data_IF_642699066920
#
_entry.id   IF_642699066920
#
_cell.length_a   1.000
_cell.length_b   1.000
_cell.length_c   1.000
_cell.angle_alpha   90.00
_cell.angle_beta   90.00
_cell.angle_gamma   90.00
#
_symmetry.space_group_name_H-M   'P 1'
#
loop_
_entity.id
_entity.type
_entity.pdbx_description
1 polymer ?
#
# COMPACT_ATOMS: atom_id res chain seq x y z
N UNK A 1 4.68 14.32 -18.91
CA UNK A 1 4.75 15.29 -17.70
C UNK A 1 3.86 14.07 -17.06
N UNK A 2 3.86 12.91 -15.86
CA UNK A 2 2.41 12.36 -14.92
C UNK A 2 1.98 13.58 -14.20
N UNK A 3 0.53 13.50 -13.87
CA UNK A 3 -0.02 14.00 -13.63
C UNK A 3 0.16 13.64 -11.79
N UNK A 4 0.58 14.29 -11.15
CA UNK A 4 1.06 14.37 -9.84
C UNK A 4 -0.17 13.31 -9.11
N UNK A 5 0.21 11.83 -8.40
CA UNK A 5 -0.98 11.11 -7.91
C UNK A 5 -1.95 11.81 -7.14
N UNK A 6 -2.90 11.48 -7.05
CA UNK A 6 -4.22 12.58 -6.47
C UNK A 6 -4.14 12.21 -4.97
N UNK A 7 -3.71 11.19 -4.62
CA UNK A 7 -4.23 10.59 -2.92
C UNK A 7 -3.01 11.08 -2.26
N UNK A 8 -2.10 12.07 -2.75
CA UNK A 8 -0.90 12.55 -1.86
C UNK A 8 -1.24 13.86 -0.97
N UNK A 9 -2.49 14.35 -1.38
CA UNK A 9 -3.15 15.54 -1.07
C UNK A 9 -4.19 15.57 0.20
N UNK A 10 -4.51 14.17 -0.04
CA UNK A 10 -6.12 13.89 0.78
C UNK A 10 -6.29 12.80 1.84
N UNK A 11 -5.21 11.74 1.08
CA UNK A 11 -4.94 10.32 1.92
C UNK A 11 -4.33 10.16 2.86
N UNK A 12 -4.62 9.05 3.58
CA UNK A 12 -3.97 8.96 4.95
C UNK A 12 -3.46 7.70 5.16
N UNK A 13 -2.39 7.16 6.39
CA UNK A 13 -2.16 5.79 6.22
C UNK A 13 -2.62 5.70 7.91
N UNK A 14 -3.18 4.82 8.40
CA UNK A 14 -3.20 4.46 9.37
C UNK A 14 -2.28 2.68 9.89
N UNK A 15 -1.85 2.84 11.16
CA UNK A 15 -0.79 1.42 11.11
C UNK A 15 -1.40 0.78 12.15
N UNK A 16 -1.98 -0.47 12.22
CA UNK A 16 -1.51 -1.58 13.47
C UNK A 16 -1.00 -2.50 12.98
N UNK A 17 0.03 -2.69 14.16
CA UNK A 17 0.84 -3.68 14.48
C UNK A 17 0.90 -4.56 15.32
N UNK A 18 0.66 -5.75 14.96
CA UNK A 18 0.70 -7.41 16.19
C UNK A 18 2.08 -7.93 15.61
N UNK A 19 2.55 -8.43 16.39
CA UNK A 19 3.98 -8.99 16.29
C UNK A 19 5.13 -8.86 14.68
N UNK A 20 4.82 -9.97 14.46
CA UNK A 20 5.69 -9.76 13.08
C UNK A 20 5.22 -9.19 11.76
N UNK A 21 3.61 -8.57 11.95
CA UNK A 21 2.96 -8.18 10.79
C UNK A 21 1.66 -7.18 11.38
N UNK A 22 1.09 -7.04 10.61
CA UNK A 22 -0.38 -5.85 11.15
C UNK A 22 -1.38 -5.39 10.12
N UNK A 23 -1.83 -4.63 9.94
CA UNK A 23 -2.75 -3.95 8.95
C UNK A 23 -2.47 -2.43 8.72
N UNK A 24 -2.08 -1.99 7.61
CA UNK A 24 -1.84 -1.29 7.20
C UNK A 24 -3.47 -0.65 6.31
N UNK A 25 -4.03 0.71 7.10
CA UNK A 25 -5.60 1.15 6.56
C UNK A 25 -5.26 2.43 5.84
N UNK A 26 -5.53 2.52 4.38
CA UNK A 26 -5.44 3.09 3.75
C UNK A 26 -6.80 4.08 4.04
N UNK A 27 -6.94 5.59 3.94
CA UNK A 27 -8.46 6.22 4.32
C UNK A 27 -8.02 7.82 3.45
N UNK A 28 -9.41 7.41 2.35
CA UNK A 28 -9.62 8.66 1.32
C UNK A 28 -10.78 8.91 1.28
N UNK A 29 -11.61 10.37 1.60
CA UNK A 29 -12.90 10.48 1.90
C UNK A 29 -13.86 9.16 2.90
N UNK A 30 -14.76 8.83 2.53
CA UNK A 30 -15.87 8.15 2.70
C UNK A 30 -14.63 6.17 2.75
N UNK A 31 -13.85 6.31 1.60
CA UNK A 31 -13.12 4.69 1.38
C UNK A 31 -12.08 4.52 2.28
N UNK A 32 -12.23 3.00 2.78
CA UNK A 32 -11.43 2.82 3.81
C UNK A 32 -10.89 1.17 3.20
N UNK A 33 -9.41 0.95 2.60
CA UNK A 33 -8.80 -0.37 2.50
C UNK A 33 -8.10 -0.90 3.40
N UNK A 34 -8.30 -1.78 3.77
CA UNK A 34 -7.52 -2.85 4.70
C UNK A 34 -6.23 -3.81 3.96
N UNK A 35 -4.73 -3.50 4.32
CA UNK A 35 -3.75 -4.36 3.64
C UNK A 35 -3.51 -5.22 4.50
N UNK A 36 -3.11 -6.20 5.06
CA UNK A 36 -2.40 -7.30 5.66
C UNK A 36 -1.06 -7.45 4.99
N UNK A 37 -0.31 -6.99 6.06
CA UNK A 37 1.25 -7.18 6.23
C UNK A 37 2.03 -7.75 7.46
N UNK A 38 3.39 -8.15 5.96
CA UNK A 38 4.37 -8.40 7.56
C UNK A 38 5.47 -8.45 6.80
N UNK A 39 6.32 -8.65 7.84
CA UNK A 39 7.64 -8.29 7.73
C UNK A 39 8.43 -9.09 6.91
N UNK A 40 9.32 -9.06 5.85
CA UNK A 40 10.21 -9.84 4.98
C UNK A 40 11.07 -10.29 5.30
N UNK A 41 11.81 -11.08 4.47
CA UNK A 41 12.98 -11.84 4.59
C UNK A 41 14.03 -11.57 3.20
N UNK A 42 15.42 -11.51 3.55
CA UNK A 42 16.22 -11.16 2.85
C UNK A 42 16.60 -9.71 2.43
N UNK A 43 16.08 -9.01 1.26
CA UNK A 43 16.30 -7.44 1.03
C UNK A 43 14.31 -7.00 1.28
N UNK A 44 13.94 -7.67 1.55
CA UNK A 44 12.36 -6.78 1.88
C UNK A 44 12.53 -6.65 3.33
N UNK A 45 12.07 -5.61 4.01
CA UNK A 45 11.77 -5.26 5.08
C UNK A 45 10.38 -5.81 5.17
N UNK A 46 8.96 -5.35 4.05
CA UNK A 46 8.14 -5.95 5.04
C UNK A 46 7.45 -6.13 3.38
N UNK A 47 6.40 -7.27 3.27
CA UNK A 47 5.45 -7.48 2.54
C UNK A 47 4.17 -6.97 2.57
N UNK A 48 3.82 -6.36 1.74
CA UNK A 48 2.17 -5.66 2.05
C UNK A 48 1.02 -6.38 1.03
N UNK A 49 -0.17 -7.20 1.38
CA UNK A 49 0.08 -8.15 0.23
C UNK A 49 -1.88 -6.97 -0.13
N UNK A 50 -2.23 -7.11 -1.43
CA UNK A 50 -2.69 -6.28 -1.82
C UNK A 50 -3.41 -7.21 -2.85
N UNK A 51 -5.28 -6.51 -3.28
CA UNK A 51 -5.65 -7.88 -4.22
C UNK A 51 -5.12 -7.71 -5.41
N UNK A 52 -4.89 -8.24 -6.17
CA UNK A 52 -4.75 -8.30 -7.45
C UNK A 52 -5.47 -7.52 -8.37
N UNK A 53 -5.43 -7.48 -9.82
CA UNK A 53 -6.06 -6.71 -10.69
C UNK A 53 -7.81 -7.12 -10.92
N UNK A 54 -8.15 -8.67 -10.80
CA UNK A 54 -9.06 -9.85 -10.78
C UNK A 54 -9.90 -9.41 -9.50
N UNK A 55 -9.27 -9.45 -8.32
CA UNK A 55 -9.94 -9.40 -7.02
C UNK A 55 -10.06 -7.78 -6.78
N UNK A 56 -9.93 -7.23 -7.44
CA UNK A 56 -9.22 -5.56 -6.82
C UNK A 56 -10.82 -4.66 -6.54
N UNK A 57 -12.01 -4.88 -7.57
CA UNK A 57 -12.76 -4.51 -7.31
C UNK A 57 -13.97 -4.83 -6.60
N UNK A 58 -13.65 -6.17 -6.64
CA UNK A 58 -15.00 -7.11 -5.43
C UNK A 58 -13.97 -6.91 -4.31
N UNK A 59 -13.09 -6.94 -3.72
CA UNK A 59 -12.64 -6.86 -2.49
C UNK A 59 -12.30 -5.03 -2.27
N UNK A 60 -12.40 -4.23 -2.57
CA UNK A 60 -12.23 -2.92 -2.37
C UNK A 60 -13.50 -2.11 -2.72
N UNK A 61 -14.30 -2.32 -3.27
CA UNK A 61 -15.10 -1.62 -3.77
C UNK A 61 -15.26 -0.21 -5.14
N UNK A 62 -13.67 0.29 -5.23
CA UNK A 62 -13.28 1.06 -5.80
C UNK A 62 -13.01 0.63 -7.35
N UNK A 63 -12.30 1.45 -8.40
CA UNK A 63 -12.32 0.74 -9.88
C UNK A 63 -11.48 0.41 -9.80
N UNK A 64 -10.70 -0.43 -10.77
CA UNK A 64 -9.46 -0.79 -11.23
C UNK A 64 -8.62 0.22 -11.95
N UNK A 65 -8.99 1.22 -12.31
CA UNK A 65 -8.24 2.16 -12.39
C UNK A 65 -8.07 3.10 -11.87
N UNK A 66 -7.83 3.07 -10.47
CA UNK A 66 -7.55 3.21 -9.07
C UNK A 66 -6.28 2.65 -8.29
N UNK A 67 -6.50 1.40 -8.32
CA UNK A 67 -5.62 0.25 -8.29
C UNK A 67 -4.33 0.98 -8.60
N UNK A 68 -3.67 0.99 -9.36
CA UNK A 68 -2.11 1.53 -9.17
C UNK A 68 -2.10 2.53 -8.84
N UNK A 69 -2.76 4.03 -9.02
CA UNK A 69 -2.73 5.34 -8.00
C UNK A 69 -2.29 5.06 -6.48
N UNK A 70 -3.43 4.55 -6.01
CA UNK A 70 -3.80 3.77 -4.66
C UNK A 70 -2.17 3.01 -4.23
N UNK A 71 -2.02 2.14 -4.84
CA UNK A 71 -0.88 1.39 -4.13
C UNK A 71 0.71 2.27 -4.15
N UNK A 72 0.95 3.00 -5.52
CA UNK A 72 1.93 3.96 -5.27
C UNK A 72 1.91 4.81 -4.10
N UNK A 73 1.07 5.39 -3.87
CA UNK A 73 1.01 6.04 -2.70
C UNK A 73 0.63 5.17 -0.87
N UNK A 74 0.26 3.94 -1.19
CA UNK A 74 0.49 2.98 -0.05
C UNK A 74 2.04 2.99 -0.21
N UNK A 75 3.10 2.68 -0.70
CA UNK A 75 4.10 2.66 -0.90
C UNK A 75 4.80 4.05 -0.87
N UNK A 76 4.48 4.64 -0.90
CA UNK A 76 5.33 5.88 -1.20
C UNK A 76 5.19 6.85 0.53
N UNK A 77 4.01 6.20 0.65
CA UNK A 77 3.72 6.58 1.87
C UNK A 77 4.92 5.48 3.21
N UNK A 78 4.16 4.71 3.23
CA UNK A 78 4.79 3.76 3.96
C UNK A 78 6.27 3.50 3.88
N UNK A 79 6.98 3.76 3.25
CA UNK A 79 8.64 4.13 3.10
C UNK A 79 8.92 5.34 3.64
N UNK A 80 8.20 6.62 3.59
CA UNK A 80 8.34 8.18 4.43
C UNK A 80 8.15 7.81 5.59
N UNK A 81 7.22 7.29 6.32
CA UNK A 81 6.29 6.98 7.54
C UNK A 81 7.22 5.85 8.33
N UNK A 82 7.85 5.02 7.78
CA UNK A 82 8.27 3.37 8.41
C UNK A 82 9.26 3.03 7.93
N UNK A 83 10.05 3.55 6.97
CA UNK A 83 11.26 2.62 6.28
C UNK A 83 11.67 3.68 5.24
N UNK A 84 12.16 4.87 6.03
CA UNK A 84 12.82 6.12 5.15
C UNK A 84 14.24 5.17 4.85
N UNK A 85 14.25 5.73 3.41
CA UNK A 85 15.80 5.08 3.04
C UNK A 85 15.26 3.79 2.12
N UNK A 86 14.73 3.31 2.27
CA UNK A 86 13.73 2.17 1.29
C UNK A 86 13.58 2.67 0.23
N UNK A 87 12.87 1.60 -0.80
CA UNK A 87 11.86 1.85 -1.54
C UNK A 87 10.71 1.43 -1.93
N UNK A 88 9.65 0.95 -2.58
CA UNK A 88 8.94 -0.19 -3.00
C UNK A 88 8.64 -0.49 -4.16
N UNK A 89 7.85 -1.56 -4.21
CA UNK A 89 7.90 -2.13 -6.03
C UNK A 89 6.60 -3.06 -5.52
N UNK A 90 5.69 -3.09 -6.61
CA UNK A 90 4.63 -3.90 -7.01
C UNK A 90 4.71 -5.02 -7.87
N UNK A 91 4.82 -6.44 -7.09
CA UNK A 91 4.61 -7.72 -7.80
C UNK A 91 3.91 -8.17 -7.30
N UNK A 92 2.36 -8.30 -8.86
CA UNK A 92 1.23 -8.98 -8.75
C UNK A 92 0.35 -8.59 -7.16
N UNK A 93 0.27 -9.55 -6.72
CA UNK A 93 -0.55 -9.49 -5.30
C UNK A 93 0.09 -8.86 -3.96
N UNK A 94 1.71 -8.41 -4.40
CA UNK A 94 2.20 -7.91 -3.05
C UNK A 94 2.97 -6.33 -3.42
N UNK A 95 3.10 -5.34 -2.40
CA UNK A 95 3.81 -4.45 -2.71
C UNK A 95 4.76 -4.49 -1.64
N UNK A 96 5.85 -4.65 -1.82
CA UNK A 96 7.32 -5.37 -1.32
C UNK A 96 7.52 -3.84 -0.77
N UNK A 97 8.66 -3.75 0.47
CA UNK A 97 9.28 -2.60 0.96
C UNK A 97 10.96 -2.99 1.35
N UNK A 98 11.70 -2.63 -0.08
CA UNK A 98 13.27 -2.97 0.07
C UNK A 98 14.08 -2.63 0.14
N UNK A 99 15.21 -2.57 1.01
CA UNK A 99 16.02 -1.57 1.12
C UNK A 99 16.82 -1.28 0.01
#
# INVERSE_FOLDING_TARGET
MSLPNPYHQHARLEYETEGRGGTIIFRHGPDTIRFYWEFGGGNAVALIFVPDEGQWEAQTGLPLSERLPILEFVGARTVADKASGCRYELNGNCLEILR
#
